data_IF_523042824435
#
_entry.id   IF_523042824435
#
_cell.length_a   1.000
_cell.length_b   1.000
_cell.length_c   1.000
_cell.angle_alpha   90.00
_cell.angle_beta   90.00
_cell.angle_gamma   90.00
#
_symmetry.space_group_name_H-M   'P 1'
#
loop_
_entity.id
_entity.type
_entity.pdbx_description
1 polymer ?
#
# COMPACT_ATOMS: atom_id res chain seq x y z
N UNK A 1 -5.79 -34.03 -54.93
CA UNK A 1 -5.44 -35.19 -53.73
C UNK A 1 -6.23 -35.15 -52.43
N UNK A 2 -7.26 -35.68 -52.29
CA UNK A 2 -8.23 -35.64 -51.17
C UNK A 2 -7.64 -36.22 -49.78
N UNK A 3 -7.17 -35.26 -49.15
CA UNK A 3 -7.29 -35.72 -47.15
C UNK A 3 -8.05 -35.59 -46.52
N UNK A 4 -8.72 -36.11 -45.87
CA UNK A 4 -9.85 -36.08 -44.99
C UNK A 4 -9.16 -36.07 -43.51
N UNK A 5 -8.52 -35.34 -42.34
CA UNK A 5 -8.33 -35.89 -41.30
C UNK A 5 -10.01 -35.91 -40.25
N UNK A 6 -10.53 -37.20 -40.00
CA UNK A 6 -11.04 -37.53 -38.89
C UNK A 6 -10.43 -38.92 -38.32
N UNK A 7 -10.12 -38.22 -37.02
CA UNK A 7 -10.23 -39.48 -36.24
C UNK A 7 -9.33 -39.45 -35.02
N UNK A 8 -9.30 -38.39 -34.36
CA UNK A 8 -9.17 -38.56 -32.93
C UNK A 8 -9.75 -39.26 -31.41
N UNK A 9 -9.39 -40.50 -31.31
CA UNK A 9 -9.59 -41.06 -30.38
C UNK A 9 -9.92 -40.00 -29.07
N UNK A 10 -11.24 -39.68 -28.40
CA UNK A 10 -11.08 -39.37 -27.61
C UNK A 10 -11.11 -40.34 -26.48
N UNK A 11 -9.79 -40.47 -25.18
CA UNK A 11 -9.68 -41.36 -24.13
C UNK A 11 -10.62 -40.72 -23.21
N UNK A 12 -11.63 -41.85 -22.76
CA UNK A 12 -12.79 -41.82 -21.66
C UNK A 12 -12.58 -42.94 -20.88
N UNK A 13 -12.76 -42.57 -19.72
CA UNK A 13 -12.63 -43.62 -18.56
C UNK A 13 -13.29 -45.14 -19.24
N UNK A 14 -14.35 -44.49 -20.12
CA UNK A 14 -15.29 -46.05 -20.98
C UNK A 14 -14.07 -46.65 -21.77
N UNK A 15 -13.36 -46.17 -22.38
CA UNK A 15 -12.57 -47.21 -23.07
C UNK A 15 -11.30 -47.48 -22.85
N UNK A 16 -10.73 -46.97 -21.74
CA UNK A 16 -9.94 -47.46 -20.41
C UNK A 16 -10.68 -48.72 -20.01
N UNK A 17 -11.62 -49.11 -19.57
CA UNK A 17 -12.09 -50.17 -19.03
C UNK A 17 -12.47 -51.08 -19.64
N UNK A 18 -13.09 -50.73 -21.22
CA UNK A 18 -13.24 -51.65 -22.37
C UNK A 18 -12.86 -51.30 -23.73
N UNK A 19 -11.59 -51.55 -24.04
CA UNK A 19 -11.05 -51.12 -24.95
C UNK A 19 -11.89 -51.82 -26.61
N UNK A 20 -12.58 -52.90 -26.24
CA UNK A 20 -13.31 -53.52 -27.51
C UNK A 20 -14.63 -52.08 -27.95
N UNK A 21 -14.54 -51.20 -27.13
CA UNK A 21 -15.73 -50.34 -27.74
C UNK A 21 -15.12 -48.95 -28.23
N UNK A 22 -13.58 -49.08 -28.60
CA UNK A 22 -13.10 -47.74 -28.95
C UNK A 22 -12.91 -47.43 -30.30
N UNK A 23 -13.50 -48.56 -31.23
CA UNK A 23 -13.65 -48.67 -32.48
C UNK A 23 -15.14 -48.77 -32.90
N UNK A 24 -16.16 -48.25 -31.68
CA UNK A 24 -17.47 -48.13 -31.75
C UNK A 24 -18.05 -46.76 -32.41
N UNK A 25 -18.82 -46.07 -33.14
CA UNK A 25 -19.05 -45.23 -33.54
C UNK A 25 -20.04 -44.35 -32.73
N UNK A 26 -20.49 -43.13 -32.19
CA UNK A 26 -21.67 -42.63 -31.31
C UNK A 26 -22.74 -43.41 -31.65
N UNK A 27 -22.95 -43.85 -32.94
CA UNK A 27 -24.49 -44.13 -33.21
C UNK A 27 -24.76 -45.88 -33.06
N UNK A 28 -23.19 -46.24 -33.05
CA UNK A 28 -22.67 -47.82 -32.52
C UNK A 28 -23.09 -47.96 -31.16
N UNK A 29 -23.13 -47.04 -30.37
CA UNK A 29 -23.34 -46.78 -28.66
C UNK A 29 -24.55 -46.88 -28.60
N UNK A 30 -25.21 -45.56 -28.99
CA UNK A 30 -26.52 -45.19 -29.12
C UNK A 30 -27.48 -46.89 -29.61
N UNK A 31 -26.73 -47.34 -30.74
CA UNK A 31 -27.81 -48.39 -31.13
C UNK A 31 -27.96 -49.62 -30.17
N UNK A 32 -26.68 -49.40 -29.08
CA UNK A 32 -26.14 -50.72 -28.11
C UNK A 32 -27.49 -50.37 -26.69
N UNK A 33 -27.62 -49.00 -26.85
CA UNK A 33 -28.47 -48.43 -25.97
C UNK A 33 -30.02 -48.76 -26.24
N UNK A 34 -30.50 -48.93 -27.34
CA UNK A 34 -31.62 -49.82 -27.32
C UNK A 34 -33.00 -48.39 -28.11
N UNK A 35 -32.12 -47.08 -28.35
CA UNK A 35 -32.85 -46.09 -28.32
C UNK A 35 -32.96 -45.77 -30.09
N UNK A 36 -33.17 -46.89 -30.87
CA UNK A 36 -33.32 -46.36 -32.18
C UNK A 36 -34.69 -46.89 -32.52
N UNK A 37 -35.68 -45.73 -32.54
CA UNK A 37 -37.15 -46.31 -33.32
C UNK A 37 -37.14 -46.84 -34.57
N UNK A 38 -36.88 -48.04 -34.83
CA UNK A 38 -37.36 -48.72 -36.31
C UNK A 38 -38.51 -47.75 -37.08
N UNK A 39 -37.85 -47.22 -38.36
CA UNK A 39 -39.10 -46.92 -39.34
C UNK A 39 -40.43 -48.12 -39.74
N UNK A 40 -41.81 -47.41 -39.20
CA UNK A 40 -43.13 -48.64 -40.13
C UNK A 40 -43.03 -49.64 -40.30
N UNK A 41 -43.52 -50.27 -39.69
CA UNK A 41 -44.24 -50.92 -40.63
C UNK A 41 -45.42 -51.59 -40.00
N UNK A 42 -46.57 -51.34 -41.03
CA UNK A 42 -47.87 -51.97 -40.40
C UNK A 42 -48.34 -53.06 -40.33
N UNK A 43 -48.17 -54.28 -39.31
CA UNK A 43 -49.25 -54.89 -38.91
C UNK A 43 -48.51 -55.83 -38.05
N UNK A 44 -49.67 -56.12 -36.57
CA UNK A 44 -49.48 -56.58 -35.23
C UNK A 44 -49.84 -56.16 -34.04
N UNK A 45 -51.48 -55.18 -33.60
CA UNK A 45 -51.42 -54.99 -32.58
C UNK A 45 -50.70 -55.97 -31.41
N UNK A 46 -50.04 -55.15 -30.66
CA UNK A 46 -50.20 -55.52 -28.80
C UNK A 46 -48.82 -54.68 -28.45
N UNK A 47 -48.67 -53.73 -28.38
CA UNK A 47 -47.52 -52.93 -27.96
C UNK A 47 -48.14 -52.09 -26.78
N UNK A 48 -48.99 -52.35 -25.65
CA UNK A 48 -49.23 -51.00 -25.02
C UNK A 48 -48.16 -52.08 -23.41
N UNK A 49 -48.28 -53.48 -23.37
CA UNK A 49 -47.54 -54.42 -22.49
C UNK A 49 -46.41 -54.04 -22.77
N UNK A 50 -45.06 -54.22 -23.73
CA UNK A 50 -44.28 -53.86 -23.82
C UNK A 50 -43.28 -52.84 -23.44
N UNK A 51 -43.80 -51.86 -23.47
CA UNK A 51 -43.11 -50.79 -22.60
C UNK A 51 -43.56 -50.09 -21.08
N UNK A 52 -45.11 -50.74 -20.90
CA UNK A 52 -44.92 -50.99 -19.58
C UNK A 52 -43.94 -52.05 -18.72
N UNK A 53 -43.86 -53.12 -19.62
CA UNK A 53 -42.90 -54.08 -19.26
C UNK A 53 -41.74 -53.87 -18.95
N UNK A 54 -40.75 -53.14 -19.89
CA UNK A 54 -39.78 -52.42 -19.63
C UNK A 54 -39.34 -51.12 -18.93
N UNK A 55 -40.60 -50.61 -18.83
CA UNK A 55 -40.24 -49.20 -17.61
C UNK A 55 -40.64 -50.17 -16.21
N UNK A 56 -41.42 -51.32 -15.89
CA UNK A 56 -41.29 -52.34 -14.80
C UNK A 56 -40.03 -53.00 -14.60
N UNK A 57 -39.16 -53.10 -15.65
CA UNK A 57 -37.56 -53.98 -15.72
C UNK A 57 -36.88 -52.66 -15.22
N UNK A 58 -36.80 -51.56 -16.16
CA UNK A 58 -35.86 -50.93 -15.74
C UNK A 58 -36.18 -49.91 -14.13
N UNK A 59 -37.24 -49.74 -13.60
CA UNK A 59 -38.26 -49.45 -12.16
C UNK A 59 -37.07 -50.83 -11.27
N UNK A 60 -37.39 -51.66 -11.69
CA UNK A 60 -36.69 -52.78 -10.60
C UNK A 60 -35.32 -52.99 -10.70
N UNK A 61 -34.98 -52.98 -11.79
CA UNK A 61 -33.21 -52.60 -11.58
C UNK A 61 -32.51 -51.38 -10.32
N UNK A 62 -33.61 -50.36 -11.14
CA UNK A 62 -33.38 -49.26 -10.93
C UNK A 62 -33.80 -49.17 -8.28
N UNK A 63 -34.46 -50.30 -8.07
CA UNK A 63 -35.01 -50.62 -6.91
C UNK A 63 -33.96 -51.34 -6.53
N UNK A 64 -33.08 -52.31 -7.40
CA UNK A 64 -32.65 -52.94 -6.57
C UNK A 64 -30.59 -52.61 -6.63
N UNK A 65 -30.60 -51.75 -7.24
CA UNK A 65 -29.58 -51.15 -7.66
C UNK A 65 -29.50 -49.94 -6.66
N UNK A 66 -30.02 -49.33 -5.72
CA UNK A 66 -29.94 -48.26 -5.10
C UNK A 66 -30.78 -49.62 -3.60
N UNK A 67 -30.98 -50.52 -3.70
CA UNK A 67 -30.78 -51.53 -2.64
C UNK A 67 -29.15 -51.99 -2.41
N UNK A 68 -28.75 -51.99 -3.28
CA UNK A 68 -26.64 -52.28 -3.22
C UNK A 68 -25.83 -51.39 -2.00
N UNK A 69 -25.53 -51.90 -1.01
CA UNK A 69 -24.99 -50.98 0.04
C UNK A 69 -23.89 -49.81 -0.36
N UNK A 70 -23.30 -50.26 -0.91
CA UNK A 70 -22.57 -49.33 -1.87
C UNK A 70 -22.75 -48.25 -2.59
N UNK A 71 -24.02 -48.03 -2.83
CA UNK A 71 -24.79 -47.38 -3.52
C UNK A 71 -25.47 -46.62 -2.55
N UNK A 72 -26.16 -47.15 -1.55
CA UNK A 72 -26.72 -46.52 -0.52
C UNK A 72 -25.08 -45.37 0.07
N UNK A 73 -24.36 -46.11 0.68
CA UNK A 73 -23.19 -45.32 1.31
C UNK A 73 -22.80 -44.76 0.16
N UNK A 74 -22.61 -44.51 -0.79
CA UNK A 74 -22.21 -43.76 -1.81
C UNK A 74 -23.26 -42.20 -2.01
N UNK A 75 -24.57 -42.69 -1.92
CA UNK A 75 -25.86 -41.68 -1.87
C UNK A 75 -25.69 -40.55 -0.35
N UNK A 76 -25.56 -41.71 0.93
CA UNK A 76 -25.15 -40.97 2.22
C UNK A 76 -23.75 -40.17 2.31
N UNK A 77 -22.80 -40.89 1.86
CA UNK A 77 -21.50 -39.62 1.44
C UNK A 77 -22.03 -38.75 0.90
N UNK A 78 -22.08 -38.57 -0.31
CA UNK A 78 -23.11 -37.56 -1.19
C UNK A 78 -23.83 -36.66 -0.20
N UNK A 79 -24.82 -37.07 0.05
CA UNK A 79 -25.75 -36.19 1.00
C UNK A 79 -25.10 -35.26 2.22
N UNK A 80 -23.92 -36.08 2.52
CA UNK A 80 -23.20 -35.72 3.79
C UNK A 80 -22.54 -34.43 2.99
N UNK A 81 -21.37 -34.91 2.15
CA UNK A 81 -20.78 -33.53 1.01
C UNK A 81 -21.73 -32.50 0.76
N UNK A 82 -22.59 -32.55 0.36
CA UNK A 82 -24.23 -31.43 -0.27
C UNK A 82 -24.28 -30.56 1.07
N UNK A 83 -24.59 -31.36 1.87
CA UNK A 83 -25.04 -30.45 3.07
C UNK A 83 -23.52 -29.75 3.86
N UNK A 84 -22.40 -30.07 3.71
CA UNK A 84 -21.01 -29.97 4.11
C UNK A 84 -20.89 -28.64 3.43
N UNK A 85 -21.24 -28.54 2.04
CA UNK A 85 -20.84 -27.49 1.01
C UNK A 85 -21.78 -26.40 1.17
N UNK A 86 -23.16 -26.10 1.51
CA UNK A 86 -23.91 -25.94 1.63
C UNK A 86 -24.16 -24.79 3.07
N UNK A 87 -23.68 -25.22 4.02
CA UNK A 87 -22.89 -24.82 5.72
C UNK A 87 -21.49 -24.02 5.28
N UNK A 88 -20.73 -24.30 4.75
CA UNK A 88 -20.01 -23.87 3.96
C UNK A 88 -20.24 -22.42 3.09
N UNK A 89 -21.27 -22.29 2.05
CA UNK A 89 -21.58 -21.32 1.46
C UNK A 89 -22.29 -20.54 2.62
N UNK A 90 -22.78 -21.01 2.82
CA UNK A 90 -23.92 -20.24 4.24
C UNK A 90 -23.18 -19.19 5.12
N UNK A 91 -21.96 -19.85 5.62
CA UNK A 91 -20.88 -19.45 6.38
C UNK A 91 -20.34 -18.34 5.63
N UNK A 92 -19.92 -18.29 4.52
CA UNK A 92 -18.90 -17.59 3.51
C UNK A 92 -20.22 -16.22 2.93
N UNK A 93 -21.31 -16.85 2.70
CA UNK A 93 -21.76 -15.48 2.56
C UNK A 93 -22.41 -14.35 3.75
N UNK A 94 -22.15 -15.16 4.97
CA UNK A 94 -22.68 -14.46 6.20
C UNK A 94 -21.35 -13.48 6.76
N UNK A 95 -20.07 -14.21 6.78
CA UNK A 95 -18.84 -13.39 6.71
C UNK A 95 -18.31 -12.42 4.98
N UNK A 96 -18.76 -12.38 4.34
CA UNK A 96 -18.85 -11.53 3.10
C UNK A 96 -18.85 -10.18 3.78
N UNK A 97 -20.07 -9.79 3.91
CA UNK A 97 -20.43 -8.47 4.09
C UNK A 97 -19.40 -7.82 5.12
N UNK A 98 -19.05 -8.48 6.55
CA UNK A 98 -18.42 -7.61 7.71
C UNK A 98 -16.50 -7.80 6.84
N UNK A 99 -16.39 -8.95 5.69
CA UNK A 99 -15.19 -8.58 5.66
C UNK A 99 -15.17 -7.48 4.41
N UNK A 100 -15.94 -7.48 3.90
CA UNK A 100 -15.79 -6.34 2.51
C UNK A 100 -15.76 -5.04 3.36
N UNK A 101 -16.42 -4.48 4.48
CA UNK A 101 -16.53 -3.45 5.70
C UNK A 101 -15.00 -3.22 6.18
N UNK A 102 -14.53 -4.03 6.48
CA UNK A 102 -13.02 -4.62 7.12
C UNK A 102 -12.49 -3.77 6.02
N UNK A 103 -12.29 -4.48 4.97
CA UNK A 103 -11.77 -4.32 3.57
C UNK A 103 -11.37 -2.71 3.58
N UNK A 104 -13.06 -2.37 3.30
CA UNK A 104 -12.85 -0.87 3.11
C UNK A 104 -12.63 0.38 4.08
N UNK A 105 -12.57 -0.24 5.20
CA UNK A 105 -12.10 0.15 6.57
C UNK A 105 -10.18 0.57 6.55
N UNK A 106 -9.74 -0.91 6.13
CA UNK A 106 -8.44 -1.17 6.14
C UNK A 106 -7.97 -0.33 5.16
N UNK A 107 -8.55 -0.05 3.64
CA UNK A 107 -7.60 0.86 2.96
C UNK A 107 -7.95 2.31 2.91
N UNK A 108 -8.92 2.84 4.07
CA UNK A 108 -9.19 3.84 4.33
C UNK A 108 -7.84 4.28 4.95
N UNK A 109 -7.54 3.33 5.85
CA UNK A 109 -6.61 3.66 6.77
C UNK A 109 -5.29 3.67 6.39
N UNK A 110 -4.84 3.28 5.55
CA UNK A 110 -3.91 3.06 4.84
C UNK A 110 -3.43 4.02 4.02
N UNK A 111 -4.85 4.29 3.12
CA UNK A 111 -5.01 5.52 2.36
C UNK A 111 -4.49 7.19 3.35
N UNK A 112 -4.88 7.23 4.29
CA UNK A 112 -4.65 8.15 5.61
C UNK A 112 -3.22 8.11 5.70
N UNK A 113 -3.23 6.85 5.88
CA UNK A 113 -1.15 6.52 6.46
C UNK A 113 -0.64 7.25 5.31
N UNK A 114 -0.44 6.76 4.34
CA UNK A 114 0.29 7.35 3.13
C UNK A 114 0.31 8.46 2.51
N UNK A 115 -1.20 9.43 3.01
CA UNK A 115 -1.81 10.98 2.61
C UNK A 115 -0.34 11.66 3.96
N UNK A 116 -0.29 10.99 4.97
CA UNK A 116 0.29 11.85 5.99
C UNK A 116 2.02 11.50 5.77
N UNK A 117 1.99 10.12 5.59
CA UNK A 117 3.65 9.71 5.05
C UNK A 117 3.98 10.97 4.35
N UNK A 118 3.32 10.98 2.73
CA UNK A 118 3.72 12.14 1.58
C UNK A 118 3.81 13.62 2.68
N UNK A 119 3.36 14.08 3.42
CA UNK A 119 3.12 15.49 3.96
C UNK A 119 4.59 15.59 5.18
N UNK A 120 5.02 14.70 5.21
CA UNK A 120 6.22 14.01 6.33
C UNK A 120 7.42 15.38 5.54
N UNK A 121 7.64 14.77 4.61
CA UNK A 121 8.83 15.77 4.44
C UNK A 121 8.56 17.00 3.86
N UNK A 122 7.72 17.61 3.69
CA UNK A 122 7.26 19.17 3.60
C UNK A 122 7.39 19.73 5.26
N UNK A 123 6.60 19.06 6.77
CA UNK A 123 7.07 19.26 7.45
C UNK A 123 8.60 19.39 8.17
N UNK A 124 9.40 18.44 8.21
CA UNK A 124 10.04 18.09 8.24
C UNK A 124 11.43 19.12 7.63
N UNK A 125 11.08 19.43 6.22
CA UNK A 125 11.55 21.14 5.52
C UNK A 125 11.70 22.21 6.13
N UNK A 126 9.91 22.18 6.78
CA UNK A 126 9.41 23.42 7.14
C UNK A 126 10.52 23.99 8.89
N UNK A 127 9.94 22.58 8.98
CA UNK A 127 11.00 22.38 10.87
C UNK A 127 12.43 22.44 10.09
N UNK A 128 12.87 22.22 9.86
CA UNK A 128 14.31 22.19 9.73
C UNK A 128 14.85 23.89 8.94
N UNK A 129 14.54 24.36 8.46
CA UNK A 129 14.35 25.69 7.82
C UNK A 129 14.18 26.70 8.95
N UNK A 130 13.11 26.71 10.31
CA UNK A 130 13.26 27.39 11.21
C UNK A 130 14.43 27.20 12.13
N UNK A 131 14.49 25.92 12.32
CA UNK A 131 15.73 25.35 13.59
C UNK A 131 17.17 25.85 12.80
N UNK A 132 17.26 26.06 11.85
CA UNK A 132 18.81 26.19 10.83
C UNK A 132 18.92 27.02 11.39
N UNK A 133 18.00 28.62 11.66
CA UNK A 133 18.46 29.95 12.68
C UNK A 133 19.01 29.15 13.85
N UNK A 134 18.42 29.03 14.55
CA UNK A 134 19.00 28.38 16.25
C UNK A 134 19.83 27.15 15.96
N UNK A 135 19.94 26.27 15.12
CA UNK A 135 21.47 25.92 15.18
C UNK A 135 22.34 25.81 15.65
N UNK A 136 23.30 25.54 16.09
CA UNK A 136 24.26 25.99 16.92
C UNK A 136 25.08 26.63 16.25
N UNK A 137 25.58 26.10 15.31
CA UNK A 137 26.59 26.39 14.43
C UNK A 137 26.24 27.62 13.88
N UNK A 138 25.05 27.80 13.51
CA UNK A 138 23.87 29.26 12.98
C UNK A 138 24.21 30.49 14.18
N UNK A 139 24.41 30.23 15.08
CA UNK A 139 24.15 30.87 16.67
C UNK A 139 25.30 31.68 16.75
N UNK A 140 26.80 30.24 16.43
CA UNK A 140 28.07 30.43 16.24
C UNK A 140 28.64 32.00 15.22
N UNK A 141 28.29 31.11 14.22
CA UNK A 141 28.57 32.09 13.09
C UNK A 141 27.91 33.44 13.27
N UNK A 142 26.74 33.76 13.59
CA UNK A 142 26.39 34.79 14.20
C UNK A 142 26.76 35.68 15.38
N UNK A 143 27.03 35.29 16.24
CA UNK A 143 28.14 35.66 16.88
C UNK A 143 29.17 36.03 16.90
N UNK A 144 29.84 35.55 15.83
CA UNK A 144 31.36 35.65 15.36
C UNK A 144 31.04 36.74 14.55
N UNK A 145 30.65 36.75 13.10
CA UNK A 145 30.11 37.56 12.38
C UNK A 145 29.47 39.38 12.97
N UNK A 146 28.89 38.89 14.12
CA UNK A 146 28.65 40.23 15.34
C UNK A 146 29.45 40.54 15.53
N UNK A 147 30.24 39.65 16.32
CA UNK A 147 32.21 40.59 16.53
C UNK A 147 33.10 40.95 15.73
N UNK A 148 33.25 40.83 14.75
CA UNK A 148 33.33 41.56 13.14
C UNK A 148 32.93 42.67 13.15
N UNK A 149 31.57 42.66 13.33
CA UNK A 149 30.74 43.75 12.61
C UNK A 149 31.02 44.91 13.78
N UNK A 150 31.38 44.48 14.80
CA UNK A 150 31.44 45.83 15.73
C UNK A 150 33.36 46.13 15.92
N UNK A 151 33.90 45.17 15.77
CA UNK A 151 35.47 45.13 15.28
C UNK A 151 35.35 46.60 14.01
N UNK A 152 34.81 45.92 12.83
CA UNK A 152 34.68 47.37 11.94
C UNK A 152 34.29 48.76 12.34
N UNK A 153 33.15 48.27 13.14
CA UNK A 153 32.69 49.84 13.13
C UNK A 153 33.14 50.78 14.48
N UNK A 154 34.18 49.78 15.07
CA UNK A 154 34.36 50.19 16.00
C UNK A 154 36.20 51.39 15.78
N UNK A 155 37.00 50.67 14.65
CA UNK A 155 37.73 51.09 13.87
C UNK A 155 37.30 52.19 12.90
N UNK A 156 35.70 52.09 12.46
CA UNK A 156 35.57 53.27 11.66
C UNK A 156 35.03 54.67 12.22
N UNK A 157 35.06 54.53 13.51
CA UNK A 157 34.13 55.48 14.85
C UNK A 157 35.92 56.05 15.23
N UNK A 158 36.56 55.13 15.15
CA UNK A 158 37.98 55.58 15.58
C UNK A 158 38.50 56.12 14.41
N UNK A 159 38.98 56.07 13.16
CA UNK A 159 39.25 56.49 11.95
C UNK A 159 38.53 58.30 11.88
N UNK A 160 36.94 57.81 12.15
CA UNK A 160 36.38 59.56 11.91
C UNK A 160 36.79 60.20 13.18
N UNK A 161 37.11 59.63 14.25
CA UNK A 161 37.69 60.62 15.24
C UNK A 161 39.09 61.34 15.06
N UNK A 162 40.02 60.66 14.30
CA UNK A 162 41.58 61.45 14.16
C UNK A 162 41.47 61.63 13.04
N UNK A 163 40.72 61.92 12.00
CA UNK A 163 40.42 62.66 10.83
C UNK A 163 39.42 63.88 10.84
N UNK A 164 38.83 63.82 11.77
CA UNK A 164 37.84 64.73 11.98
C UNK A 164 36.75 64.70 11.25
N UNK A 165 36.33 63.76 10.76
CA UNK A 165 35.44 63.24 10.18
C UNK A 165 33.87 62.55 10.78
N UNK A 166 32.61 63.22 10.07
CA UNK A 166 31.32 62.81 10.86
C UNK A 166 31.64 61.80 11.23
N UNK A 167 30.81 61.32 12.14
CA UNK A 167 30.57 59.81 13.09
C UNK A 167 29.61 59.46 11.98
N UNK A 168 30.02 57.73 12.09
CA UNK A 168 28.89 56.66 11.59
C UNK A 168 27.45 57.17 11.87
N UNK A 169 26.56 57.32 11.43
CA UNK A 169 25.14 56.81 11.95
C UNK A 169 24.95 55.22 12.51
N UNK A 170 24.80 55.23 13.92
CA UNK A 170 24.50 53.80 13.77
C UNK A 170 23.21 53.71 13.00
N UNK A 171 22.80 52.43 12.98
CA UNK A 171 21.37 51.22 12.73
C UNK A 171 19.89 51.75 13.34
N UNK A 172 20.21 52.80 14.61
CA UNK A 172 19.28 53.07 15.77
C UNK A 172 18.38 54.52 15.10
N UNK A 173 18.44 54.86 13.99
CA UNK A 173 18.24 56.23 13.85
C UNK A 173 18.21 57.44 14.46
N UNK A 174 18.25 57.09 15.41
CA UNK A 174 18.14 58.64 16.60
C UNK A 174 19.60 59.50 16.38
N UNK A 175 18.93 60.57 15.74
CA UNK A 175 19.79 61.72 15.33
C UNK A 175 21.33 61.77 15.18
N UNK A 176 21.56 62.44 14.17
CA UNK A 176 23.03 63.04 13.79
C UNK A 176 22.68 64.26 14.66
N UNK A 177 24.02 65.15 14.76
CA UNK A 177 23.79 66.29 15.93
C UNK A 177 24.38 65.93 17.09
N UNK A 178 25.21 65.20 17.81
CA UNK A 178 25.65 65.92 19.05
C UNK A 178 27.48 66.08 18.73
N UNK A 179 28.01 67.30 18.32
CA UNK A 179 29.41 68.07 18.54
C UNK A 179 30.13 66.87 19.11
N UNK A 180 31.34 66.34 18.79
CA UNK A 180 32.67 66.84 18.85
C UNK A 180 32.91 66.72 20.13
N UNK A 181 32.32 66.17 20.96
CA UNK A 181 33.07 66.17 22.27
C UNK A 181 33.92 64.81 22.52
N UNK A 182 35.01 65.07 23.15
CA UNK A 182 35.87 64.09 23.22
C UNK A 182 35.44 62.78 24.08
N UNK A 183 34.32 63.20 25.65
CA UNK A 183 33.82 62.35 26.40
C UNK A 183 32.82 61.61 25.56
N UNK A 184 32.55 62.05 24.33
CA UNK A 184 30.96 61.34 24.09
C UNK A 184 32.10 60.37 22.71
N UNK A 185 33.16 60.45 22.28
CA UNK A 185 33.87 59.65 21.74
C UNK A 185 34.35 58.33 22.30
N UNK A 186 35.57 58.75 23.65
CA UNK A 186 35.76 57.50 24.92
C UNK A 186 34.40 56.97 24.92
N UNK A 187 33.34 57.17 25.40
CA UNK A 187 32.36 56.58 25.99
C UNK A 187 31.35 55.49 25.24
N UNK A 188 31.76 56.01 23.37
CA UNK A 188 31.01 55.13 22.57
C UNK A 188 32.03 53.95 22.39
N UNK A 189 33.30 54.29 22.06
CA UNK A 189 34.00 53.65 21.66
C UNK A 189 34.25 52.68 22.34
N UNK A 190 34.78 53.03 23.53
CA UNK A 190 34.72 51.77 24.98
C UNK A 190 33.56 50.80 24.94
N UNK A 191 32.71 51.72 24.91
CA UNK A 191 31.08 50.78 25.14
C UNK A 191 31.36 50.02 23.86
N UNK A 192 31.72 50.01 22.76
CA UNK A 192 31.79 49.12 21.46
C UNK A 192 32.95 48.15 21.98
N UNK A 193 34.59 48.23 21.89
CA UNK A 193 35.67 47.33 22.21
C UNK A 193 34.95 46.62 23.33
N UNK A 194 34.27 47.32 24.45
CA UNK A 194 33.59 46.21 25.48
C UNK A 194 32.67 45.08 25.33
N UNK A 195 31.92 45.21 24.26
CA UNK A 195 30.89 44.82 23.48
C UNK A 195 32.02 43.30 22.62
N UNK A 196 32.67 44.05 21.71
CA UNK A 196 33.20 42.97 20.95
C UNK A 196 34.33 42.32 22.04
N UNK A 197 34.98 42.76 22.89
CA UNK A 197 35.71 41.53 23.21
C UNK A 197 34.76 40.62 24.34
N UNK A 198 33.89 41.13 24.86
CA UNK A 198 33.33 39.95 25.17
C UNK A 198 32.00 39.16 24.49
N UNK A 199 32.08 39.09 23.44
CA UNK A 199 31.19 38.45 22.05
C UNK A 199 32.74 37.83 21.79
N UNK A 200 34.00 37.93 21.46
CA UNK A 200 34.81 37.32 21.03
C UNK A 200 35.20 36.40 21.89
N UNK A 201 35.37 36.59 23.23
CA UNK A 201 35.86 35.72 24.74
C UNK A 201 34.57 34.51 24.20
N UNK A 202 33.66 34.89 24.24
CA UNK A 202 32.30 33.94 23.97
C UNK A 202 32.69 32.87 22.86
N UNK A 203 32.44 33.60 21.66
CA UNK A 203 33.04 32.60 20.58
C UNK A 203 33.94 32.08 20.37
N UNK A 204 35.24 32.40 21.50
CA UNK A 204 36.26 31.73 21.50
C UNK A 204 36.06 30.46 22.29
N UNK A 205 35.15 30.75 23.40
CA UNK A 205 34.98 29.60 24.61
C UNK A 205 34.33 28.77 24.00
N UNK A 206 33.18 29.00 23.31
CA UNK A 206 31.91 28.25 22.33
C UNK A 206 33.21 27.56 21.22
N UNK A 207 33.93 27.96 20.18
CA UNK A 207 34.83 27.23 19.54
C UNK A 207 35.50 25.76 20.42
N UNK A 208 35.86 26.53 21.89
CA UNK A 208 36.74 25.09 22.56
C UNK A 208 35.75 24.50 23.09
N UNK A 209 34.19 24.13 22.43
CA UNK A 209 33.14 23.29 23.57
C UNK A 209 33.16 23.54 25.05
N UNK A 210 33.61 24.95 25.66
CA UNK A 210 33.63 25.24 26.72
C UNK A 210 32.31 25.80 26.99
N UNK A 211 31.52 25.93 26.14
CA UNK A 211 30.16 26.53 26.35
C UNK A 211 29.03 25.83 26.99
N UNK A 212 28.25 25.28 27.91
CA UNK A 212 27.18 24.46 28.54
C UNK A 212 26.19 25.53 28.16
N UNK A 213 24.72 24.76 27.78
CA UNK A 213 23.43 25.38 27.55
C UNK A 213 23.00 24.68 28.61
N UNK A 214 22.24 25.00 29.63
CA UNK A 214 21.36 24.53 30.60
C UNK A 214 19.95 24.69 30.27
N UNK A 215 19.88 23.54 30.14
CA UNK A 215 18.28 23.04 29.68
C UNK A 215 17.25 23.75 30.57
#
# INVERSE_FOLDING_TARGET
MTDSPASSSLQTRLTHTFPQTSGLTREDLQALLGETPLPYHPQHASTDSGQDQRAADAAYFEAFFHSLPQAQQLYAQHAALLRTNEEKAQKNTQLQKPLEELRTETQQLFDRAKSLEAELPRLEKQMNDEYRRFAPSALHFSLTQSASKLNDRSEDLANAYVEGLPYPTDESGTAPEAMLDDVSFVRRYKAQRTLYHKRRIVADRWARGQVHWTD
#
